data_IF_686213992217
#
_entry.id   IF_686213992217
#
_cell.length_a   1.000
_cell.length_b   1.000
_cell.length_c   1.000
_cell.angle_alpha   90.00
_cell.angle_beta   90.00
_cell.angle_gamma   90.00
#
_symmetry.space_group_name_H-M   'P 1'
#
loop_
_entity.id
_entity.type
_entity.pdbx_description
1 polymer ?
#
# COMPACT_ATOMS: atom_id res chain seq x y z
N UNK A 1 -4.74 -64.21 -56.90
CA UNK A 1 -4.70 -63.56 -56.50
C UNK A 1 -5.00 -64.10 -54.83
N UNK A 2 -3.69 -63.52 -53.89
CA UNK A 2 -3.59 -64.11 -52.67
C UNK A 2 -4.35 -62.44 -51.62
N UNK A 3 -4.93 -62.92 -50.82
CA UNK A 3 -5.59 -61.80 -50.07
C UNK A 3 -4.69 -61.41 -48.88
N UNK A 4 -4.16 -60.38 -48.89
CA UNK A 4 -3.37 -59.76 -48.09
C UNK A 4 -3.90 -60.07 -46.35
N UNK A 5 -3.34 -60.48 -45.49
CA UNK A 5 -3.19 -60.62 -44.32
C UNK A 5 -3.94 -59.21 -43.59
N UNK A 6 -4.47 -59.90 -42.69
CA UNK A 6 -4.99 -58.42 -41.09
C UNK A 6 -4.19 -57.74 -40.65
N UNK A 7 -4.67 -56.41 -40.47
CA UNK A 7 -3.75 -55.80 -39.72
C UNK A 7 -3.67 -56.10 -38.56
N UNK A 8 -2.12 -55.81 -38.05
CA UNK A 8 -2.12 -56.82 -36.52
C UNK A 8 -2.54 -55.39 -36.01
N UNK A 9 -2.87 -55.47 -34.29
CA UNK A 9 -3.11 -54.92 -33.58
C UNK A 9 -2.42 -53.43 -33.35
N UNK A 10 -3.15 -52.18 -32.83
CA UNK A 10 -2.36 -50.86 -32.81
C UNK A 10 -1.44 -51.31 -31.17
N UNK A 11 -0.55 -50.82 -30.97
CA UNK A 11 0.81 -50.84 -29.88
C UNK A 11 -0.09 -49.96 -28.45
N UNK A 12 0.37 -50.30 -27.38
CA UNK A 12 0.14 -50.01 -26.16
C UNK A 12 0.45 -48.30 -26.44
N UNK A 13 -0.38 -47.60 -25.54
CA UNK A 13 0.04 -46.14 -25.72
C UNK A 13 1.04 -45.89 -24.64
N UNK A 14 2.01 -45.22 -24.79
CA UNK A 14 3.34 -44.66 -24.01
C UNK A 14 2.78 -43.83 -22.63
N UNK A 15 3.53 -44.41 -21.51
CA UNK A 15 2.89 -43.96 -20.34
C UNK A 15 4.01 -42.42 -20.25
N UNK A 16 2.55 -41.49 -19.58
CA UNK A 16 2.87 -40.22 -19.69
C UNK A 16 4.37 -39.75 -18.81
N UNK A 17 5.08 -38.93 -19.24
CA UNK A 17 6.10 -38.55 -18.98
C UNK A 17 6.09 -37.94 -17.17
N UNK A 18 7.46 -37.29 -16.83
CA UNK A 18 7.10 -37.19 -15.65
C UNK A 18 6.95 -35.26 -15.30
N UNK A 19 6.32 -35.31 -14.27
CA UNK A 19 6.29 -33.79 -14.34
C UNK A 19 7.58 -33.06 -14.29
N UNK A 20 7.81 -32.07 -14.66
CA UNK A 20 8.75 -31.55 -15.14
C UNK A 20 9.55 -30.20 -13.82
N UNK A 21 10.57 -29.90 -13.51
CA UNK A 21 10.99 -28.95 -12.67
C UNK A 21 9.88 -27.92 -12.01
N UNK A 22 10.11 -27.57 -10.71
CA UNK A 22 9.29 -25.84 -10.47
C UNK A 22 10.32 -25.22 -10.81
N UNK A 23 9.90 -23.83 -11.42
CA UNK A 23 10.57 -22.61 -11.62
C UNK A 23 10.80 -21.70 -10.48
N UNK A 24 12.05 -21.40 -10.67
CA UNK A 24 12.78 -20.53 -9.44
C UNK A 24 11.31 -19.24 -8.08
N UNK A 25 11.73 -19.51 -7.12
CA UNK A 25 10.81 -18.24 -6.81
C UNK A 25 11.38 -17.29 -6.66
N UNK A 26 10.87 -16.23 -6.58
CA UNK A 26 10.88 -14.92 -6.59
C UNK A 26 11.18 -14.31 -5.27
N UNK A 27 12.29 -14.25 -4.82
CA UNK A 27 12.73 -14.28 -3.49
C UNK A 27 11.67 -12.77 -2.40
N UNK A 28 11.45 -11.74 -3.46
CA UNK A 28 11.04 -10.40 -2.86
C UNK A 28 9.21 -10.64 -3.88
N UNK A 29 8.54 -9.96 -3.15
CA UNK A 29 7.06 -9.26 -3.64
C UNK A 29 7.05 -7.54 -2.72
N UNK A 30 5.58 -7.48 -3.69
CA UNK A 30 5.17 -5.97 -3.28
C UNK A 30 4.04 -6.88 -2.89
N UNK A 31 3.36 -6.10 -1.52
CA UNK A 31 2.16 -6.57 -0.72
C UNK A 31 1.47 -4.77 -1.27
N UNK A 32 0.36 -5.02 -0.97
CA UNK A 32 -0.52 -3.60 -0.42
C UNK A 32 -1.13 -4.15 1.18
N UNK A 33 -1.25 -2.97 1.41
CA UNK A 33 -1.59 -2.67 2.94
C UNK A 33 -2.95 -1.70 2.80
N UNK A 34 -4.26 -1.94 2.90
CA UNK A 34 -5.19 -1.08 3.18
C UNK A 34 -5.45 -0.81 4.82
N UNK A 35 -5.27 0.55 4.39
CA UNK A 35 -5.75 1.62 5.53
C UNK A 35 -7.10 1.95 5.28
N UNK A 36 -8.33 2.52 6.32
CA UNK A 36 -9.29 2.71 5.89
C UNK A 36 -9.88 4.15 7.18
N UNK A 37 -9.86 5.12 6.84
CA UNK A 37 -10.07 6.42 7.30
C UNK A 37 -10.80 6.63 9.14
N UNK A 38 -10.48 6.95 9.88
CA UNK A 38 -10.59 7.80 11.01
C UNK A 38 -10.27 9.34 10.94
N UNK A 39 -10.71 9.88 11.40
CA UNK A 39 -10.52 11.58 10.63
C UNK A 39 -9.07 12.03 11.20
N UNK A 40 -8.75 12.28 12.46
CA UNK A 40 -7.43 12.10 12.72
C UNK A 40 -6.77 10.95 13.68
N UNK A 41 -5.78 10.91 13.52
CA UNK A 41 -4.98 10.05 14.03
C UNK A 41 -4.58 8.32 13.51
N UNK A 42 -4.53 7.39 14.19
CA UNK A 42 -4.49 6.24 14.09
C UNK A 42 -5.66 5.31 12.65
N UNK A 43 -5.31 5.17 11.65
CA UNK A 43 -6.04 4.51 10.62
C UNK A 43 -6.19 3.10 11.06
N UNK A 44 -8.08 2.98 11.01
CA UNK A 44 -8.34 1.67 11.35
C UNK A 44 -8.93 1.12 10.66
N UNK A 45 -7.47 -0.02 10.21
CA UNK A 45 -7.49 -1.35 9.82
C UNK A 45 -6.51 -2.73 10.31
N UNK A 46 -6.08 -3.76 10.47
CA UNK A 46 -4.91 -4.54 10.91
C UNK A 46 -3.60 -4.24 10.91
N UNK A 47 -3.49 -3.27 11.59
CA UNK A 47 -2.08 -2.39 11.47
C UNK A 47 -1.94 -1.01 12.73
N UNK A 48 -2.82 -0.90 13.16
CA UNK A 48 -2.50 0.14 14.10
C UNK A 48 -2.29 0.04 15.38
N UNK A 49 -1.00 0.18 15.90
CA UNK A 49 -0.81 -0.14 17.43
C UNK A 49 -1.31 1.18 17.84
N UNK A 50 -2.00 1.98 18.62
CA UNK A 50 -2.83 3.22 19.23
C UNK A 50 -3.39 2.90 20.14
N UNK A 51 -3.78 3.85 21.23
CA UNK A 51 -4.48 3.46 22.30
C UNK A 51 -5.88 3.47 22.11
N UNK A 52 -6.52 3.77 21.17
CA UNK A 52 -8.14 3.75 21.26
C UNK A 52 -8.43 2.65 19.68
N UNK A 53 -7.30 2.32 19.28
CA UNK A 53 -7.03 1.56 18.16
C UNK A 53 -8.46 -0.26 18.44
N UNK A 54 -7.72 -1.19 19.26
CA UNK A 54 -8.16 -2.12 19.95
C UNK A 54 -7.80 -3.19 18.37
N UNK A 55 -7.23 -3.02 17.80
CA UNK A 55 -6.42 -3.08 16.47
C UNK A 55 -5.56 -4.13 16.04
N UNK A 56 -5.42 -5.44 15.62
CA UNK A 56 -4.30 -5.94 15.88
C UNK A 56 -3.13 -5.32 14.58
N UNK A 57 -2.02 -5.24 14.63
CA UNK A 57 -0.83 -4.51 13.95
C UNK A 57 -0.66 -5.86 12.86
N UNK A 58 0.15 -4.94 11.61
CA UNK A 58 0.13 -5.91 10.54
C UNK A 58 1.96 -5.83 10.91
N UNK A 59 2.12 -7.37 10.84
CA UNK A 59 3.39 -8.29 11.16
C UNK A 59 4.16 -8.41 9.68
N UNK A 60 5.30 -7.76 9.51
CA UNK A 60 5.45 -8.30 8.24
C UNK A 60 6.40 -9.20 8.10
N UNK A 61 6.60 -10.69 7.08
CA UNK A 61 7.00 -11.29 7.06
C UNK A 61 8.64 -11.59 6.95
N UNK A 62 9.07 -10.33 6.42
CA UNK A 62 10.45 -10.38 5.67
C UNK A 62 11.02 -9.05 5.43
N UNK A 63 12.44 -9.09 5.36
CA UNK A 63 13.38 -7.39 5.63
C UNK A 63 13.17 -7.08 4.36
N UNK A 64 12.34 -5.92 4.18
CA UNK A 64 12.04 -4.72 2.91
C UNK A 64 12.19 -3.37 3.13
N UNK A 65 11.55 -2.36 2.13
CA UNK A 65 11.25 -1.48 2.63
C UNK A 65 9.63 -0.80 2.02
N UNK A 66 9.32 0.46 2.27
CA UNK A 66 7.96 0.66 1.75
C UNK A 66 8.49 1.56 0.40
N UNK A 67 7.62 1.09 -0.70
CA UNK A 67 7.60 1.49 -2.08
C UNK A 67 6.83 2.57 -2.89
N UNK A 68 5.59 2.71 -1.96
CA UNK A 68 4.66 3.52 -1.74
C UNK A 68 3.55 3.87 -1.89
N UNK A 69 2.71 4.92 -2.20
CA UNK A 69 1.07 5.59 -0.71
C UNK A 69 0.35 5.65 -1.86
N UNK A 70 -0.54 4.78 -2.17
CA UNK A 70 -2.26 5.46 -2.68
C UNK A 70 -2.95 5.77 -1.71
N UNK A 71 -3.90 7.39 -2.13
CA UNK A 71 -5.12 7.52 -1.10
C UNK A 71 -5.73 8.06 -2.19
N UNK A 72 -7.49 7.56 -1.68
CA UNK A 72 -8.35 7.97 -2.51
C UNK A 72 -9.12 8.64 -0.89
N UNK A 73 -9.94 9.86 -1.18
CA UNK A 73 -10.97 10.40 0.27
C UNK A 73 -11.74 10.99 -0.80
N UNK A 74 -13.18 11.05 0.06
CA UNK A 74 -14.02 11.77 -0.33
C UNK A 74 -14.03 13.20 0.92
N UNK A 75 -14.40 14.21 0.41
CA UNK A 75 -14.88 15.44 1.26
C UNK A 75 -15.38 16.48 0.90
N UNK A 76 -15.90 16.99 1.85
CA UNK A 76 -16.73 18.02 1.40
C UNK A 76 -16.64 19.22 2.56
N UNK A 77 -16.05 20.26 1.44
CA UNK A 77 -15.41 21.45 1.91
C UNK A 77 -13.93 21.54 2.76
N UNK A 78 -12.83 20.68 1.98
CA UNK A 78 -11.85 20.36 2.48
C UNK A 78 -10.75 21.39 2.61
N UNK A 79 -10.54 22.04 3.38
CA UNK A 79 -9.88 23.58 4.18
C UNK A 79 -8.48 23.54 3.51
N UNK A 80 -7.81 25.01 2.95
CA UNK A 80 -6.20 24.85 2.69
C UNK A 80 -6.03 24.49 3.67
N UNK A 81 -3.95 24.07 3.59
CA UNK A 81 -3.25 23.83 4.87
C UNK A 81 -2.85 22.42 4.24
N UNK A 82 -1.58 21.63 5.02
CA UNK A 82 -1.05 20.79 5.55
C UNK A 82 -1.42 19.41 5.89
N UNK A 83 -1.35 18.29 5.37
CA UNK A 83 -2.21 16.95 5.90
C UNK A 83 -0.68 15.94 5.89
N UNK A 84 -0.73 15.30 7.18
CA UNK A 84 0.72 14.63 7.30
C UNK A 84 0.02 13.83 7.30
N UNK A 85 0.45 12.26 6.48
CA UNK A 85 0.72 10.88 7.07
C UNK A 85 1.40 10.60 7.23
N UNK A 86 2.01 9.68 8.54
CA UNK A 86 3.25 8.99 8.77
C UNK A 86 3.44 7.90 8.94
N UNK A 87 4.25 6.94 8.37
CA UNK A 87 3.96 5.64 7.83
C UNK A 87 4.96 5.05 9.37
N UNK A 88 4.68 4.62 9.80
CA UNK A 88 5.03 4.71 10.84
C UNK A 88 5.42 2.67 11.22
N UNK A 89 6.52 2.57 12.34
CA UNK A 89 6.66 1.16 12.64
C UNK A 89 6.85 0.97 14.01
N UNK A 90 6.55 -0.27 14.84
CA UNK A 90 6.97 -0.57 16.16
C UNK A 90 6.08 1.14 17.03
N UNK A 91 4.70 1.44 16.96
CA UNK A 91 4.20 2.71 17.87
C UNK A 91 3.92 1.78 18.84
N UNK A 92 4.26 1.80 20.28
CA UNK A 92 3.85 1.69 21.18
C UNK A 92 1.90 1.78 21.41
N UNK A 93 0.91 0.66 22.00
CA UNK A 93 -0.05 0.33 21.90
C UNK A 93 -0.68 1.86 22.22
N UNK A 94 -0.58 2.12 23.46
CA UNK A 94 -0.77 3.25 24.22
C UNK A 94 -0.76 4.60 23.69
N UNK A 95 0.08 4.75 22.40
CA UNK A 95 0.57 6.14 21.96
C UNK A 95 -0.81 6.90 21.62
N UNK A 96 -0.82 8.11 21.67
CA UNK A 96 -1.71 9.12 21.15
C UNK A 96 -1.28 9.30 19.84
N UNK A 97 0.02 9.69 19.09
CA UNK A 97 0.80 10.12 18.27
C UNK A 97 2.06 9.28 18.09
N UNK A 98 2.57 9.28 16.93
CA UNK A 98 4.22 8.19 17.02
C UNK A 98 5.65 9.07 17.30
N UNK A 99 6.04 8.60 18.08
CA UNK A 99 7.43 9.03 18.37
C UNK A 99 8.41 9.54 16.96
N UNK A 100 8.73 10.52 16.60
CA UNK A 100 10.08 10.56 15.47
C UNK A 100 11.19 9.34 14.95
N UNK A 101 10.83 8.18 16.60
CA UNK A 101 11.64 7.32 16.07
C UNK A 101 11.14 6.36 15.30
N UNK A 102 9.74 6.24 15.54
CA UNK A 102 8.92 5.47 14.58
C UNK A 102 8.80 5.99 13.59
N UNK A 103 8.67 6.92 12.84
CA UNK A 103 8.23 7.41 11.87
C UNK A 103 9.18 7.15 10.77
N UNK A 104 9.27 6.20 9.57
CA UNK A 104 9.93 5.73 8.40
C UNK A 104 9.48 6.70 7.46
N UNK A 105 8.33 6.74 7.10
CA UNK A 105 8.24 7.86 5.99
C UNK A 105 7.33 9.07 6.93
N UNK A 106 7.19 10.34 5.62
CA UNK A 106 6.77 11.14 6.12
C UNK A 106 6.07 11.92 4.58
N UNK A 107 4.45 11.70 4.90
CA UNK A 107 3.81 12.19 3.14
C UNK A 107 3.55 13.49 3.45
N UNK A 108 3.32 14.49 2.75
CA UNK A 108 3.10 15.63 2.89
C UNK A 108 2.01 15.94 1.85
N UNK A 109 0.86 16.18 2.09
CA UNK A 109 -0.22 16.55 1.21
C UNK A 109 -0.43 18.38 1.75
N UNK A 110 -0.61 19.13 0.53
CA UNK A 110 -0.39 20.68 0.46
C UNK A 110 -1.97 20.82 -0.33
N UNK A 111 -2.98 21.80 0.36
CA UNK A 111 -4.10 21.99 -0.48
C UNK A 111 -4.26 23.87 -0.22
N UNK A 112 -4.27 24.23 -1.17
CA UNK A 112 -4.07 25.79 -1.69
C UNK A 112 -5.12 26.40 -1.69
N UNK A 113 -6.17 25.66 -1.69
CA UNK A 113 -8.30 25.87 -2.01
C UNK A 113 -9.07 24.99 -1.62
N UNK A 114 -10.03 25.61 -1.40
CA UNK A 114 -11.09 24.78 -0.67
C UNK A 114 -11.63 23.77 -1.74
N UNK A 115 -11.19 22.69 -1.27
CA UNK A 115 -11.56 21.05 -2.35
C UNK A 115 -12.94 20.53 -1.79
N UNK A 116 -13.86 20.27 -2.68
CA UNK A 116 -14.80 18.98 -2.61
C UNK A 116 -15.19 17.79 -3.68
N UNK A 117 -15.14 16.67 -3.39
CA UNK A 117 -15.38 15.55 -4.20
C UNK A 117 -14.22 14.72 -3.39
N UNK A 118 -14.25 13.44 -4.34
CA UNK A 118 -13.35 12.45 -4.22
C UNK A 118 -11.58 12.91 -4.83
N UNK A 119 -10.87 12.87 -3.75
CA UNK A 119 -9.19 13.66 -3.77
C UNK A 119 -8.73 12.20 -3.94
N UNK A 120 -7.85 11.83 -4.95
CA UNK A 120 -6.80 11.19 -5.37
C UNK A 120 -5.67 11.48 -5.46
N UNK A 121 -4.50 11.05 -4.69
CA UNK A 121 -3.20 10.82 -4.89
C UNK A 121 -2.34 9.66 -4.91
N UNK A 122 -1.11 9.44 -6.04
CA UNK A 122 -0.39 8.54 -5.45
C UNK A 122 1.37 9.12 -5.39
N UNK A 123 2.33 8.58 -4.32
CA UNK A 123 3.30 8.81 -4.24
C UNK A 123 4.68 7.41 -4.25
N UNK A 124 5.64 7.93 -4.61
CA UNK A 124 6.79 7.06 -4.48
C UNK A 124 7.81 7.37 -3.60
N UNK A 125 8.88 7.00 -2.57
CA UNK A 125 10.16 7.71 -2.56
C UNK A 125 10.91 8.34 -3.62
N UNK A 126 10.71 7.50 -4.20
CA UNK A 126 11.72 7.87 -5.99
C UNK A 126 11.36 8.69 -6.63
N UNK A 127 10.30 9.44 -6.24
CA UNK A 127 9.30 10.21 -7.23
C UNK A 127 10.02 11.73 -6.79
N UNK A 128 10.58 12.15 -7.55
CA UNK A 128 11.15 13.32 -8.42
C UNK A 128 9.98 14.53 -7.57
N UNK A 129 10.49 15.30 -6.49
CA UNK A 129 9.35 16.75 -5.98
C UNK A 129 8.28 16.48 -5.90
N UNK A 130 7.66 17.19 -5.77
CA UNK A 130 6.19 17.21 -5.61
C UNK A 130 4.87 16.18 -6.72
N UNK A 131 4.58 15.34 -6.59
CA UNK A 131 3.28 15.28 -7.64
C UNK A 131 2.03 15.66 -7.61
N UNK A 132 1.16 15.36 -8.85
CA UNK A 132 -0.02 16.10 -8.54
C UNK A 132 -1.04 15.58 -7.72
N UNK A 133 -2.60 16.15 -7.44
CA UNK A 133 -3.21 15.69 -6.42
C UNK A 133 -4.28 15.98 -7.75
N UNK A 134 -4.94 14.80 -8.22
CA UNK A 134 -6.79 15.02 -8.72
C UNK A 134 -7.87 15.15 -7.78
N UNK A 135 -9.00 15.67 -8.15
CA UNK A 135 -10.17 15.69 -7.71
C UNK A 135 -11.37 15.28 -8.72
N UNK A 136 -12.20 14.93 -8.31
CA UNK A 136 -13.72 14.69 -9.20
C UNK A 136 -14.78 14.71 -8.38
N UNK A 137 -15.64 15.61 -8.70
CA UNK A 137 -16.71 16.09 -8.21
C UNK A 137 -17.92 16.13 -8.83
N UNK A 138 -18.54 15.08 -9.49
CA UNK A 138 -19.85 14.70 -10.28
C UNK A 138 -19.10 15.07 -11.37
N UNK A 139 -17.61 14.83 -11.86
CA UNK A 139 -17.54 14.96 -13.57
C UNK A 139 -15.71 13.75 -13.14
N UNK A 140 -14.96 14.17 -14.29
CA UNK A 140 -13.52 13.53 -14.76
C UNK A 140 -13.11 13.91 -13.81
N UNK A 141 -11.74 13.17 -13.32
CA UNK A 141 -10.27 13.66 -12.61
C UNK A 141 -10.21 14.65 -13.22
N UNK A 142 -9.69 15.77 -12.57
CA UNK A 142 -8.63 17.22 -12.63
C UNK A 142 -7.73 17.43 -11.91
N UNK A 143 -6.65 17.87 -12.13
CA UNK A 143 -5.92 18.38 -11.26
C UNK A 143 -6.52 19.60 -10.47
N UNK A 144 -5.92 19.23 -9.14
CA UNK A 144 -6.70 20.12 -8.19
C UNK A 144 -5.45 20.98 -8.03
N UNK A 145 -5.94 22.45 -7.27
CA UNK A 145 -4.55 23.35 -6.92
C UNK A 145 -4.24 22.46 -5.62
N UNK A 146 -3.51 20.91 -5.59
CA UNK A 146 -2.72 20.54 -4.64
C UNK A 146 -1.35 20.09 -5.33
N UNK A 147 -0.68 19.49 -3.85
CA UNK A 147 0.47 18.95 -4.45
C UNK A 147 0.77 17.71 -3.18
N UNK A 148 1.22 16.64 -3.53
CA UNK A 148 1.79 15.71 -2.47
C UNK A 148 3.19 15.56 -2.51
N UNK A 149 3.61 15.24 -1.60
CA UNK A 149 5.31 15.04 -1.43
C UNK A 149 5.94 13.70 -0.16
N UNK A 150 6.53 13.59 -0.87
CA UNK A 150 7.28 11.91 0.03
C UNK A 150 8.67 12.69 0.88
N UNK A 151 9.48 12.12 1.89
CA UNK A 151 10.17 12.30 2.45
C UNK A 151 10.57 11.36 3.25
N UNK A 152 11.85 10.03 3.07
CA UNK A 152 12.55 9.28 3.78
C UNK A 152 13.23 9.63 4.98
N UNK A 153 12.12 9.62 6.41
CA UNK A 153 12.71 10.04 7.76
C UNK A 153 13.84 9.03 7.89
N UNK A 154 13.90 7.61 7.24
CA UNK A 154 14.98 7.04 7.37
C UNK A 154 14.91 6.59 6.13
N UNK A 155 16.53 6.79 5.92
CA UNK A 155 16.86 6.50 4.58
C UNK A 155 16.84 5.39 3.85
N UNK A 156 15.90 5.14 2.98
CA UNK A 156 15.77 3.54 2.01
C UNK A 156 14.36 2.94 2.77
N UNK A 157 13.22 3.80 3.65
CA UNK A 157 12.53 3.33 4.40
C UNK A 157 12.28 2.14 4.43
N UNK A 158 13.32 1.62 5.31
CA UNK A 158 13.71 -0.04 5.69
C UNK A 158 12.56 -0.66 6.49
N UNK A 159 12.16 -1.92 6.31
CA UNK A 159 11.37 -2.34 7.09
C UNK A 159 12.01 -3.69 7.70
N UNK A 160 12.03 -4.13 8.42
CA UNK A 160 12.87 -5.32 9.24
C UNK A 160 11.20 -6.58 9.31
N UNK A 161 11.63 -8.17 9.80
CA UNK A 161 10.89 -8.59 9.82
C UNK A 161 10.06 -8.70 11.21
N UNK A 162 9.03 -8.69 11.08
CA UNK A 162 8.08 -8.63 12.55
C UNK A 162 7.71 -7.51 13.02
N UNK A 163 8.06 -6.35 12.11
CA UNK A 163 7.58 -4.99 12.67
C UNK A 163 6.29 -4.80 12.23
N UNK A 164 5.68 -3.78 13.37
CA UNK A 164 4.10 -3.70 13.35
C UNK A 164 4.22 -2.08 12.71
N UNK A 165 3.33 -2.02 10.84
CA UNK A 165 3.17 -1.23 10.37
C UNK A 165 2.05 -0.33 10.53
N UNK A 166 2.20 0.66 10.59
CA UNK A 166 0.86 1.53 10.97
C UNK A 166 0.80 2.95 10.11
N UNK A 167 -0.25 3.49 9.62
CA UNK A 167 -0.29 4.87 9.21
C UNK A 167 -0.68 5.57 10.26
N UNK A 168 -0.53 6.86 10.63
CA UNK A 168 -1.16 7.66 10.92
C UNK A 168 -1.56 9.28 10.37
N UNK A 169 -2.37 9.67 10.86
CA UNK A 169 -2.32 11.32 10.12
C UNK A 169 -2.52 12.10 11.29
N UNK A 170 -1.75 12.96 11.14
CA UNK A 170 -1.78 14.19 12.29
C UNK A 170 -3.13 15.33 11.79
N UNK A 171 -3.88 15.60 11.12
CA UNK A 171 -4.99 16.55 10.47
C UNK A 171 -6.32 15.97 9.94
N UNK A 172 -7.29 16.46 10.12
CA UNK A 172 -8.32 15.83 10.31
C UNK A 172 -8.58 15.73 8.40
N UNK A 173 -8.89 14.67 7.81
CA UNK A 173 -9.37 14.48 6.72
C UNK A 173 -10.53 13.04 6.79
N UNK A 174 -11.67 13.29 6.17
CA UNK A 174 -13.09 12.29 6.96
C UNK A 174 -13.01 11.22 7.20
N UNK A 175 -13.91 10.49 7.33
CA UNK A 175 -13.66 9.05 7.89
C UNK A 175 -14.30 8.37 6.81
N UNK A 176 -14.53 9.13 5.12
CA UNK A 176 -14.92 8.25 4.20
C UNK A 176 -13.10 8.00 3.22
N UNK A 177 -12.00 7.33 3.58
CA UNK A 177 -11.49 7.60 2.96
C UNK A 177 -10.15 5.94 2.91
N UNK A 178 -9.67 5.50 1.74
CA UNK A 178 -9.19 4.60 1.79
C UNK A 178 -7.44 4.91 1.31
N UNK A 179 -6.36 4.41 2.02
CA UNK A 179 -5.03 4.79 1.92
C UNK A 179 -4.44 3.13 1.50
N UNK A 180 -3.76 2.94 0.73
CA UNK A 180 -2.67 1.92 0.38
C UNK A 180 -1.58 2.04 0.43
N UNK A 181 -0.57 1.60 1.99
CA UNK A 181 0.53 1.44 1.36
C UNK A 181 1.13 0.26 0.45
N UNK A 182 2.44 0.18 -0.12
CA UNK A 182 2.69 -1.15 -0.48
C UNK A 182 4.14 -1.11 0.32
N UNK A 183 4.35 -2.54 0.02
CA UNK A 183 5.61 -3.34 0.93
C UNK A 183 6.42 -3.95 0.22
N UNK A 184 7.84 -3.99 -0.63
CA UNK A 184 8.77 -4.60 -0.77
C UNK A 184 9.42 -5.36 0.14
N UNK A 185 9.25 -6.89 0.24
CA UNK A 185 9.35 -7.47 1.62
C UNK A 185 10.06 -8.89 0.37
N UNK A 186 11.21 -9.53 1.46
CA UNK A 186 11.64 -10.56 0.58
C UNK A 186 10.43 -12.12 1.54
N UNK A 187 10.78 -12.57 0.94
CA UNK A 187 9.79 -14.51 1.46
C UNK A 187 10.31 -14.84 2.38
#
# INVERSE_FOLDING_TARGET
DGATGPEGPAGREGATGPAGPEGPVNPTSTKEVLFRGAAQGFQRVSAAPGALSQQIPLVVLGDGSIVGLTASMYERNLQPGTYVYNVCSNVPENATAPAARNIISTITFILNEITSGTITFTIKPSDPNTQPVFVSNGGPYVVANATVSWSSNIPGDPIARNDAISLYLDNFVTQNAVYALFLSTKI
#
